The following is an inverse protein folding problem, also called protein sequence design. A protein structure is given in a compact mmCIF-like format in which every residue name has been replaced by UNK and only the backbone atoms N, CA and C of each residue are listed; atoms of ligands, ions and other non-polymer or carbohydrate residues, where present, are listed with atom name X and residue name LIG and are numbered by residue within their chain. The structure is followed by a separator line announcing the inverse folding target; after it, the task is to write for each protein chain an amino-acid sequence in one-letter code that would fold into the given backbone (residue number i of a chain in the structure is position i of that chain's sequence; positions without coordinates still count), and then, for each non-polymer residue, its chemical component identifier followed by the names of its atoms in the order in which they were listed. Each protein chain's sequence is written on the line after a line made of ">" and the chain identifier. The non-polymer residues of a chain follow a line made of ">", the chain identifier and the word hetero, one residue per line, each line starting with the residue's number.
data_IF_329676826996
#
_entry.id   IF_329676826996
#
_cell.length_a   1.000
_cell.length_b   1.000
_cell.length_c   1.000
_cell.angle_alpha   90.00
_cell.angle_beta   90.00
_cell.angle_gamma   90.00
#
_symmetry.space_group_name_H-M   'P 1'
#
loop_
_entity.id
_entity.type
_entity.pdbx_description
1 polymer ?
#
# COMPACT_ATOMS: atom_id res chain seq x y z
N UNK A 1 8.35 -2.07 7.84
CA UNK A 1 7.74 -3.42 7.40
C UNK A 1 6.51 -4.08 7.83
N UNK A 2 5.59 -4.07 7.95
CA UNK A 2 4.34 -4.68 8.43
C UNK A 2 5.22 -6.22 8.52
N UNK A 3 5.88 -7.06 8.88
CA UNK A 3 6.19 -8.03 9.24
C UNK A 3 5.35 -8.86 10.54
N UNK A 4 3.86 -9.29 9.16
CA UNK A 4 2.89 -10.27 9.58
C UNK A 4 3.42 -11.64 10.03
N UNK A 5 3.58 -12.00 10.75
CA UNK A 5 3.80 -13.15 11.53
C UNK A 5 2.28 -14.04 11.43
N UNK A 6 2.88 -15.11 10.22
CA UNK A 6 1.25 -16.10 9.92
C UNK A 6 1.01 -16.78 11.03
N UNK A 7 1.99 -16.54 12.49
CA UNK A 7 1.02 -17.42 13.50
C UNK A 7 0.56 -16.67 14.69
N UNK A 8 0.05 -15.39 14.47
CA UNK A 8 -0.28 -14.94 14.99
C UNK A 8 -1.99 -14.63 15.51
N UNK A 9 -2.07 -14.67 16.90
CA UNK A 9 -3.72 -14.60 16.97
C UNK A 9 -4.42 -14.32 16.26
N UNK A 10 -5.66 -14.08 15.61
CA UNK A 10 -6.39 -12.83 14.95
C UNK A 10 -6.74 -11.58 16.19
N UNK A 11 -6.01 -11.55 17.56
CA UNK A 11 -7.10 -10.40 18.17
C UNK A 11 -5.02 -9.83 18.18
N UNK A 12 -4.28 -10.32 18.37
CA UNK A 12 -3.12 -9.72 18.62
C UNK A 12 -2.63 -8.48 17.08
N UNK A 13 -3.03 -9.46 16.13
CA UNK A 13 -3.12 -8.91 14.67
C UNK A 13 -3.97 -7.19 14.97
N UNK A 14 -5.52 -7.77 15.41
CA UNK A 14 -6.16 -6.81 15.43
C UNK A 14 -5.52 -5.73 16.47
N UNK A 15 -4.94 -5.53 17.63
CA UNK A 15 -4.11 -5.10 18.53
C UNK A 15 -3.00 -3.86 17.81
N UNK A 16 -2.59 -4.92 16.89
CA UNK A 16 -1.08 -4.37 16.46
C UNK A 16 -1.39 -3.27 14.93
N UNK A 17 -2.64 -3.60 14.18
CA UNK A 17 -3.16 -2.97 13.46
C UNK A 17 -3.92 -1.59 14.06
N UNK A 18 -4.50 -1.54 15.32
CA UNK A 18 -4.78 -0.20 15.98
C UNK A 18 -3.40 0.43 16.28
N UNK A 19 -2.40 0.20 17.32
CA UNK A 19 -1.32 0.62 17.28
C UNK A 19 -0.51 1.31 15.82
N UNK A 20 -0.76 0.96 14.73
CA UNK A 20 -0.33 1.72 13.40
C UNK A 20 -1.30 2.39 13.44
N UNK A 21 -2.39 2.25 13.53
CA UNK A 21 -3.60 3.10 12.86
C UNK A 21 -3.37 4.70 13.90
N UNK A 22 -2.80 4.32 15.09
CA UNK A 22 -3.01 5.31 16.70
C UNK A 22 -1.87 6.44 16.16
N UNK A 23 -0.87 5.20 15.72
CA UNK A 23 1.05 5.82 15.26
C UNK A 23 2.13 5.35 16.44
N UNK A 24 1.15 4.41 17.13
CA UNK A 24 1.84 3.63 18.43
C UNK A 24 3.11 3.03 18.06
N UNK A 25 3.00 2.71 17.03
CA UNK A 25 3.79 1.65 15.96
C UNK A 25 4.06 1.60 14.35
N UNK A 26 5.57 1.86 13.98
CA UNK A 26 6.20 1.89 14.61
C UNK A 26 7.11 3.07 15.25
N UNK A 27 8.05 3.15 16.18
CA UNK A 27 8.90 3.92 17.25
C UNK A 27 8.73 5.61 16.53
N UNK A 28 8.09 5.44 15.09
CA UNK A 28 7.99 7.11 14.58
C UNK A 28 6.69 7.26 13.66
N UNK A 29 5.65 6.16 13.79
CA UNK A 29 4.66 6.49 13.43
C UNK A 29 3.55 7.07 13.71
N UNK A 30 2.98 8.04 12.71
CA UNK A 30 1.95 8.55 13.15
C UNK A 30 0.35 8.77 13.06
N UNK A 31 -0.21 9.02 13.38
CA UNK A 31 -1.74 8.81 13.19
C UNK A 31 -2.05 8.70 12.18
N UNK A 32 -2.84 7.69 11.68
CA UNK A 32 -3.82 7.88 10.37
C UNK A 32 -4.22 8.65 9.80
N UNK A 33 -5.22 9.13 10.87
CA UNK A 33 -6.38 10.56 11.13
C UNK A 33 -5.93 11.38 10.54
N UNK A 34 -6.40 12.16 9.37
CA UNK A 34 -5.86 13.34 8.35
C UNK A 34 -5.12 13.14 7.55
N UNK A 35 -4.98 11.73 7.45
CA UNK A 35 -3.70 11.16 6.02
C UNK A 35 -4.65 11.35 4.74
N UNK A 36 -4.06 11.79 3.78
CA UNK A 36 -4.64 12.20 2.66
C UNK A 36 -4.00 10.44 1.57
N UNK A 37 -2.85 10.42 1.99
CA UNK A 37 -2.00 9.75 0.77
C UNK A 37 -1.30 8.57 1.73
N UNK A 38 -1.05 7.15 1.41
CA UNK A 38 -0.20 6.36 2.11
C UNK A 38 0.92 5.66 1.58
N UNK A 39 1.90 5.86 1.82
CA UNK A 39 3.14 4.62 1.15
C UNK A 39 3.84 4.18 1.07
N UNK A 40 3.93 2.74 0.57
CA UNK A 40 4.84 1.36 0.97
C UNK A 40 5.46 0.82 -0.20
N UNK A 41 6.50 0.15 0.17
CA UNK A 41 7.06 -0.64 -0.95
C UNK A 41 6.82 -2.07 -0.96
N UNK A 42 6.66 -2.50 -2.20
CA UNK A 42 6.27 -4.04 -2.39
C UNK A 42 7.61 -4.44 -2.98
N UNK A 43 7.93 -6.01 -2.02
CA UNK A 43 8.86 -6.45 -3.15
C UNK A 43 8.45 -7.63 -3.71
N UNK A 44 8.38 -8.01 -4.63
CA UNK A 44 8.12 -9.60 -5.57
C UNK A 44 9.81 -10.00 -6.21
N UNK A 45 10.13 -11.31 -6.29
CA UNK A 45 11.12 -11.82 -6.63
C UNK A 45 12.49 -10.69 -6.32
N UNK A 46 12.53 -10.09 -5.73
CA UNK A 46 13.88 -9.66 -5.28
C UNK A 46 13.88 -8.08 -6.64
N UNK A 47 12.16 -8.07 -6.87
CA UNK A 47 12.46 -6.53 -7.78
C UNK A 47 11.23 -5.76 -6.73
N UNK A 48 11.36 -4.12 -6.58
CA UNK A 48 11.02 -3.41 -6.20
C UNK A 48 9.98 -2.46 -6.16
N UNK A 49 9.00 -1.85 -6.07
CA UNK A 49 8.02 -1.09 -6.99
C UNK A 49 7.25 -0.37 -5.40
N UNK A 50 7.22 0.89 -5.74
CA UNK A 50 6.70 1.58 -4.94
C UNK A 50 5.14 1.80 -5.22
N UNK A 51 4.42 2.19 -3.89
CA UNK A 51 2.94 2.13 -4.13
C UNK A 51 2.34 3.39 -3.36
N UNK A 52 1.42 4.12 -4.14
CA UNK A 52 1.19 5.50 -3.13
C UNK A 52 -0.62 5.28 -3.38
N UNK A 53 -1.38 5.66 -1.80
CA UNK A 53 -2.76 4.98 -2.11
C UNK A 53 -3.32 7.16 -1.95
N UNK A 54 -3.60 6.80 -2.80
CA UNK A 54 -4.52 8.27 -2.97
C UNK A 54 -5.91 7.89 -2.25
N UNK A 55 -6.06 8.09 -1.25
CA UNK A 55 -6.92 8.19 -0.18
C UNK A 55 -8.45 8.74 -1.24
N UNK A 56 -8.40 10.21 -1.46
CA UNK A 56 -9.03 10.83 -2.09
C UNK A 56 -9.98 10.32 -3.67
N UNK A 57 -9.31 9.72 -4.09
CA UNK A 57 -9.05 8.82 -5.59
C UNK A 57 -9.43 7.82 -5.70
N UNK A 58 -9.35 6.91 -4.29
CA UNK A 58 -9.83 5.39 -3.96
C UNK A 58 -8.86 4.68 -4.84
N UNK A 59 -7.67 5.26 -5.56
CA UNK A 59 -6.54 4.62 -6.19
C UNK A 59 -5.04 4.05 -5.65
N UNK A 60 -4.49 3.10 -6.05
CA UNK A 60 -3.23 2.88 -5.70
C UNK A 60 -2.72 2.81 -6.93
N UNK A 61 -1.53 4.31 -6.84
CA UNK A 61 -0.72 4.09 -7.86
C UNK A 61 0.29 3.20 -7.61
N UNK A 62 1.14 2.79 -8.61
CA UNK A 62 2.13 1.72 -8.65
C UNK A 62 2.92 2.56 -9.20
N UNK A 63 4.38 2.99 -9.00
CA UNK A 63 5.77 3.32 -9.41
C UNK A 63 6.76 2.53 -9.66
N UNK A 64 7.04 1.79 -10.95
CA UNK A 64 7.76 0.80 -10.92
C UNK A 64 8.88 0.76 -11.95
N UNK A 65 9.90 0.88 -11.47
CA UNK A 65 11.45 1.43 -12.32
C UNK A 65 11.54 0.48 -13.61
N UNK A 66 11.06 -0.69 -13.40
CA UNK A 66 11.45 -1.79 -14.73
C UNK A 66 10.08 -2.87 -14.56
N UNK A 67 9.75 -2.61 -15.87
CA UNK A 67 8.51 -3.29 -16.33
C UNK A 67 8.56 -4.75 -16.98
N UNK A 68 10.29 -5.16 -16.59
CA UNK A 68 10.09 -6.85 -17.18
C UNK A 68 10.14 -7.31 -15.98
N UNK A 69 10.17 -6.84 -14.88
CA UNK A 69 10.14 -8.05 -13.69
C UNK A 69 8.76 -8.54 -13.45
N UNK A 70 7.85 -7.65 -13.88
CA UNK A 70 6.64 -7.81 -13.18
C UNK A 70 5.67 -7.41 -14.65
N UNK A 71 4.20 -8.19 -15.02
CA UNK A 71 2.97 -8.04 -15.64
C UNK A 71 1.83 -7.01 -14.76
N UNK A 72 0.89 -5.98 -15.47
CA UNK A 72 0.07 -6.07 -14.27
C UNK A 72 -0.62 -6.15 -14.11
N UNK A 73 -1.27 -7.98 -14.66
CA UNK A 73 -1.58 -9.13 -13.46
C UNK A 73 -0.77 -9.67 -12.21
N UNK A 74 0.32 -9.39 -12.56
CA UNK A 74 0.77 -10.29 -11.49
C UNK A 74 0.92 -9.40 -10.15
N UNK A 75 0.99 -7.42 -10.36
CA UNK A 75 1.18 -6.47 -9.80
C UNK A 75 -0.41 -6.60 -9.35
N UNK A 76 -1.30 -6.37 -10.24
CA UNK A 76 -2.83 -6.95 -9.18
C UNK A 76 -2.81 -7.82 -8.21
N UNK A 77 -2.22 -8.74 -9.14
CA UNK A 77 -2.87 -10.44 -7.85
C UNK A 77 -1.67 -10.12 -6.53
N UNK A 78 -0.74 -9.39 -7.15
CA UNK A 78 -0.02 -9.15 -5.45
C UNK A 78 -0.47 -7.85 -4.64
N UNK A 79 -1.21 -7.19 -5.47
CA UNK A 79 -1.77 -5.77 -4.29
C UNK A 79 -3.48 -6.29 -3.99
N UNK A 80 -3.66 -7.52 -4.68
CA UNK A 80 -5.46 -7.77 -4.29
C UNK A 80 -5.48 -7.69 -2.59
N UNK A 81 -4.39 -8.28 -2.14
CA UNK A 81 -4.86 -8.29 -0.46
C UNK A 81 -5.50 -7.17 -0.32
N UNK A 82 -4.48 -6.22 -0.22
CA UNK A 82 -4.65 -4.15 0.13
C UNK A 82 -6.05 -3.83 -0.26
N UNK A 83 -6.53 -4.48 -1.54
CA UNK A 83 -7.94 -3.52 -2.18
C UNK A 83 -8.72 -4.11 -0.91
N UNK A 84 -8.72 -5.10 -0.50
CA UNK A 84 -9.38 -5.63 0.92
C UNK A 84 -8.98 -5.14 2.79
N UNK A 85 -8.02 -5.00 2.73
CA UNK A 85 -7.37 -4.28 4.20
C UNK A 85 -7.29 -3.27 4.55
N UNK A 86 -6.89 -2.37 3.08
CA UNK A 86 -7.05 -1.19 3.09
C UNK A 86 -8.10 0.09 3.73
N UNK A 87 -9.42 -0.29 2.97
CA UNK A 87 -10.14 0.01 2.93
C UNK A 87 -10.82 -0.43 4.33
N UNK A 88 -10.90 -1.57 4.89
CA UNK A 88 -11.04 -1.85 6.50
C UNK A 88 -10.74 -1.45 7.58
N UNK A 89 -8.81 -1.05 7.35
CA UNK A 89 -8.37 -0.29 8.10
C UNK A 89 -8.54 1.22 8.23
N UNK A 90 -8.76 1.69 6.97
CA UNK A 90 -9.72 3.86 6.72
C UNK A 90 -10.82 3.76 7.42
N UNK A 91 -11.60 2.70 7.39
CA UNK A 91 -12.86 2.22 7.44
C UNK A 91 -12.77 2.67 9.60
N UNK A 92 -11.78 2.36 10.06
CA UNK A 92 -11.79 2.11 11.49
C UNK A 92 -11.47 3.96 11.99
N UNK A 93 -11.02 4.34 10.99
CA UNK A 93 -10.53 5.65 11.45
C UNK A 93 -11.54 6.63 10.69
N UNK A 94 -13.27 6.58 10.69
CA UNK A 94 -13.88 6.87 10.05
C UNK A 94 -13.76 7.63 8.45
N UNK A 95 -12.91 6.67 7.84
CA UNK A 95 -12.49 7.06 6.29
C UNK A 95 -13.33 5.50 5.20
N UNK A 96 -14.38 6.36 4.67
CA UNK A 96 -14.83 5.47 3.76
C UNK A 96 -14.26 5.79 2.56
N UNK A 97 -14.02 4.90 1.77
CA UNK A 97 -13.22 4.76 0.26
C UNK A 97 -14.17 3.65 -0.51
N UNK A 98 -13.82 3.83 -2.00
CA UNK A 98 -14.81 3.23 -3.09
C UNK A 98 -14.26 2.08 -2.96
N UNK A 99 -14.07 1.09 -3.93
CA UNK A 99 -13.43 0.13 -4.63
C UNK A 99 -12.22 0.36 -4.80
N UNK A 100 -10.92 0.68 -4.46
CA UNK A 100 -10.03 0.53 -4.70
C UNK A 100 -9.16 0.60 -5.79
N UNK A 101 -9.06 1.31 -6.50
CA UNK A 101 -8.66 0.59 -8.07
C UNK A 101 -6.92 0.42 -8.04
N UNK A 102 -6.17 0.29 -8.66
CA UNK A 102 -5.02 -0.18 -9.19
C UNK A 102 -4.67 0.32 -10.40
N UNK A 103 -3.68 1.11 -10.69
CA UNK A 103 -2.89 2.03 -11.70
C UNK A 103 -1.44 2.19 -11.55
N UNK A 104 -0.90 2.05 -13.02
CA UNK A 104 0.59 1.75 -13.08
C UNK A 104 1.25 2.43 -13.28
N UNK A 105 1.98 3.76 -12.97
CA UNK A 105 2.33 4.86 -13.53
C UNK A 105 3.04 4.41 -14.66
N UNK A 106 3.52 5.38 -15.99
CA UNK A 106 4.44 5.36 -16.31
C UNK A 106 4.83 6.44 -17.04
N UNK A 107 6.13 6.70 -15.86
CA UNK A 107 7.44 7.59 -16.22
C UNK A 107 7.96 7.39 -17.82
N UNK A 108 7.62 8.09 -18.97
CA UNK A 108 8.22 7.86 -20.22
C UNK A 108 9.31 8.36 -19.89
N UNK A 109 10.86 8.75 -19.26
CA UNK A 109 11.35 9.53 -19.35
C UNK A 109 11.94 8.92 -20.76
N UNK A 110 11.76 9.80 -21.99
CA UNK A 110 12.72 9.61 -22.69
C UNK A 110 14.20 10.50 -22.47
N UNK A 111 15.01 9.54 -22.29
CA UNK A 111 16.02 10.15 -22.55
C UNK A 111 16.13 10.72 -23.48
N UNK A 112 15.85 12.57 -23.91
CA UNK A 112 16.47 12.86 -24.89
C UNK A 112 18.34 12.98 -24.69
N UNK A 113 19.08 11.66 -25.66
CA UNK A 113 20.69 11.90 -25.44
C UNK A 113 20.28 13.73 -26.72
N UNK A 114 21.82 14.14 -25.51
CA UNK A 114 21.54 15.58 -26.01
C UNK A 114 23.32 15.74 -26.57
#
# INVERSE_FOLDING_TARGET
>A
MLELDATEHPTELLERFNSYLEGEFPKHGQKWEGCTHLYFSVCNRSHWYAVEVDIAKSTMFIYDPDRIYSTDDQIRADLKPMTMILPMLLKKINIVIDALAIERITTTSKQSNS
#
